data_IF_021549317649
#
_entry.id   IF_021549317649
#
_cell.length_a   1.000
_cell.length_b   1.000
_cell.length_c   1.000
_cell.angle_alpha   90.00
_cell.angle_beta   90.00
_cell.angle_gamma   90.00
#
_symmetry.space_group_name_H-M   'P 1'
#
loop_
_entity.id
_entity.type
_entity.pdbx_description
1 polymer ?
#
# COMPACT_ATOMS: atom_id res chain seq x y z
N UNK A 1 -21.46 23.87 -20.01
CA UNK A 1 -20.49 22.55 -20.15
C UNK A 1 -21.12 21.45 -20.85
N UNK A 2 -19.87 21.02 -21.73
CA UNK A 2 -20.35 19.65 -22.92
C UNK A 2 -20.66 18.61 -22.02
N UNK A 3 -21.75 17.69 -22.33
CA UNK A 3 -22.12 16.90 -21.71
C UNK A 3 -20.70 15.65 -21.97
N UNK A 4 -19.63 16.13 -22.70
CA UNK A 4 -18.74 14.77 -22.86
C UNK A 4 -17.78 15.33 -21.50
N UNK A 5 -17.80 16.85 -21.21
CA UNK A 5 -16.65 17.12 -20.15
C UNK A 5 -16.94 16.30 -18.91
N UNK A 6 -18.73 16.48 -18.64
CA UNK A 6 -18.80 15.80 -17.25
C UNK A 6 -18.93 14.72 -17.00
N UNK A 7 -18.20 13.62 -18.77
CA UNK A 7 -18.68 12.32 -18.40
C UNK A 7 -16.84 11.71 -18.34
N UNK A 8 -15.99 12.71 -18.97
CA UNK A 8 -14.83 12.74 -18.86
C UNK A 8 -14.25 13.27 -16.84
N UNK A 9 -15.00 14.12 -16.44
CA UNK A 9 -14.44 14.36 -15.16
C UNK A 9 -14.97 13.39 -13.87
N UNK A 10 -16.46 12.80 -14.07
CA UNK A 10 -16.35 11.38 -13.57
C UNK A 10 -15.57 10.24 -13.50
N UNK A 11 -15.34 9.32 -15.11
CA UNK A 11 -14.39 8.92 -14.81
C UNK A 11 -12.85 9.13 -14.22
N UNK A 12 -12.39 10.18 -14.31
CA UNK A 12 -11.41 10.61 -13.00
C UNK A 12 -11.67 10.43 -12.01
N UNK A 13 -12.85 10.50 -11.07
CA UNK A 13 -13.36 10.67 -9.84
C UNK A 13 -13.42 9.18 -9.67
N UNK A 14 -13.91 8.27 -10.49
CA UNK A 14 -13.75 6.63 -10.47
C UNK A 14 -12.50 6.20 -10.37
N UNK A 15 -11.98 6.38 -11.71
CA UNK A 15 -10.57 6.02 -11.43
C UNK A 15 -9.97 6.22 -10.27
N UNK A 16 -9.43 7.61 -9.81
CA UNK A 16 -9.00 7.72 -8.70
C UNK A 16 -9.29 7.28 -7.45
N UNK A 17 -10.58 7.12 -7.17
CA UNK A 17 -11.60 6.40 -6.09
C UNK A 17 -10.98 5.26 -5.99
N UNK A 18 -11.16 4.00 -7.35
CA UNK A 18 -10.34 3.28 -7.24
C UNK A 18 -8.78 2.78 -6.80
N UNK A 19 -7.88 3.77 -7.29
CA UNK A 19 -6.27 3.95 -6.95
C UNK A 19 -6.56 4.42 -5.39
N UNK A 20 -7.35 4.86 -5.11
CA UNK A 20 -7.41 5.25 -3.16
C UNK A 20 -7.79 3.83 -2.74
N UNK A 21 -8.39 3.23 -3.03
CA UNK A 21 -8.73 2.07 -2.37
C UNK A 21 -7.92 0.91 -2.43
N UNK A 22 -7.42 0.61 -3.60
CA UNK A 22 -6.33 -0.22 -3.91
C UNK A 22 -4.98 0.28 -2.70
N UNK A 23 -4.60 1.35 -2.78
CA UNK A 23 -3.70 1.78 -1.92
C UNK A 23 -3.78 1.39 -0.55
N UNK A 24 -5.04 1.42 0.29
CA UNK A 24 -5.34 1.75 1.52
C UNK A 24 -5.68 0.31 1.62
N UNK A 25 -6.03 -0.78 0.56
CA UNK A 25 -5.87 -2.46 1.05
C UNK A 25 -4.74 -2.81 1.16
N UNK A 26 -3.51 -2.02 0.05
CA UNK A 26 -2.37 -2.40 0.27
C UNK A 26 -1.42 -2.32 1.61
N UNK A 27 -1.65 -1.06 1.86
CA UNK A 27 -0.77 -0.02 3.01
C UNK A 27 -1.48 -1.04 4.25
N UNK A 28 -3.11 -1.39 4.65
CA UNK A 28 -3.52 -2.35 5.63
C UNK A 28 -2.86 -3.69 5.82
N UNK A 29 -2.65 -4.31 4.65
CA UNK A 29 -1.98 -5.79 4.21
C UNK A 29 -0.58 -5.44 5.23
N UNK A 30 0.15 -4.92 4.58
CA UNK A 30 1.80 -4.65 4.40
C UNK A 30 1.66 -4.29 5.97
N UNK A 31 1.10 -3.60 6.95
CA UNK A 31 1.07 -3.24 8.10
C UNK A 31 0.63 -4.17 9.22
N UNK A 32 -0.56 -5.41 8.81
CA UNK A 32 -1.06 -6.63 9.32
C UNK A 32 -0.05 -7.49 9.07
N UNK A 33 0.99 -7.73 8.01
CA UNK A 33 1.97 -8.78 7.86
C UNK A 33 3.24 -8.12 9.05
N UNK A 34 3.61 -7.19 8.63
CA UNK A 34 4.85 -6.76 9.89
C UNK A 34 4.25 -6.95 11.38
N UNK A 35 3.34 -6.67 11.75
CA UNK A 35 2.99 -6.70 13.01
C UNK A 35 2.87 -8.29 13.67
N UNK A 36 2.20 -9.12 12.75
CA UNK A 36 2.36 -10.81 12.69
C UNK A 36 3.94 -11.18 12.65
N UNK A 37 4.48 -10.85 11.94
CA UNK A 37 6.03 -11.20 11.82
C UNK A 37 7.07 -10.64 12.68
N UNK A 38 6.86 -9.43 13.89
CA UNK A 38 7.45 -9.27 14.75
C UNK A 38 6.76 -10.17 15.85
N UNK A 39 5.17 -10.17 16.43
CA UNK A 39 4.74 -11.30 17.17
C UNK A 39 5.35 -12.81 17.15
N UNK A 40 5.45 -12.90 15.79
CA UNK A 40 6.34 -14.32 15.78
C UNK A 40 7.55 -14.50 15.51
N UNK A 41 8.27 -13.52 15.20
CA UNK A 41 9.47 -13.24 16.04
C UNK A 41 10.26 -13.22 17.58
N UNK A 42 8.55 -12.90 18.31
CA UNK A 42 9.21 -12.83 19.63
C UNK A 42 8.69 -14.12 19.92
N UNK A 43 7.62 -14.81 19.84
CA UNK A 43 7.80 -15.95 20.21
C UNK A 43 8.48 -17.03 19.56
N UNK A 44 9.60 -17.26 18.53
CA UNK A 44 10.27 -17.77 18.47
C UNK A 44 11.56 -17.87 19.49
N UNK A 45 11.94 -16.37 19.65
CA UNK A 45 12.89 -16.06 20.39
C UNK A 45 12.62 -16.57 21.88
N UNK A 46 11.13 -16.78 22.33
CA UNK A 46 10.63 -17.11 23.71
C UNK A 46 11.07 -18.47 23.87
N UNK A 47 10.77 -19.15 22.41
CA UNK A 47 10.93 -20.60 22.22
C UNK A 47 12.14 -21.69 21.77
N UNK A 48 13.25 -20.26 21.54
CA UNK A 48 14.48 -20.88 21.18
C UNK A 48 14.54 -21.56 19.82
N UNK A 49 13.57 -21.10 18.62
CA UNK A 49 13.19 -21.61 17.85
C UNK A 49 13.52 -20.14 16.83
N UNK A 50 15.30 -20.39 15.82
CA UNK A 50 15.40 -20.01 14.77
C UNK A 50 15.65 -20.13 13.73
N UNK A 51 14.26 -19.72 13.52
CA UNK A 51 13.60 -20.30 11.83
C UNK A 51 13.37 -19.03 11.35
N UNK A 52 14.78 -18.52 11.20
CA UNK A 52 14.91 -16.62 10.67
C UNK A 52 14.60 -16.38 8.98
N UNK A 53 14.48 -17.69 8.22
CA UNK A 53 13.72 -17.44 6.42
C UNK A 53 12.30 -16.92 6.62
N UNK A 54 11.66 -18.02 7.20
CA UNK A 54 10.38 -17.71 7.28
C UNK A 54 9.74 -15.91 7.29
N UNK A 55 10.41 -15.48 9.16
CA UNK A 55 10.38 -14.50 9.48
C UNK A 55 10.96 -13.43 8.49
N UNK A 56 12.01 -13.48 7.78
CA UNK A 56 12.52 -12.38 7.03
C UNK A 56 11.39 -12.70 5.77
N UNK A 57 10.84 -13.49 5.35
CA UNK A 57 10.14 -13.35 4.08
C UNK A 57 8.76 -12.48 4.12
N UNK A 58 8.38 -12.71 5.38
CA UNK A 58 7.25 -11.84 5.78
C UNK A 58 7.56 -10.50 6.14
N UNK A 59 8.73 -9.90 6.77
CA UNK A 59 9.21 -9.08 6.61
C UNK A 59 9.28 -8.28 5.57
N UNK A 60 9.93 -9.20 4.58
CA UNK A 60 10.59 -8.48 3.19
C UNK A 60 8.85 -7.92 2.08
N UNK A 61 7.92 -9.29 2.34
CA UNK A 61 6.46 -9.17 2.04
C UNK A 61 6.29 -7.89 2.66
N UNK A 62 6.04 -7.06 3.80
CA UNK A 62 5.43 -6.49 4.82
C UNK A 62 5.67 -4.91 4.40
N UNK A 63 7.22 -4.71 3.85
CA UNK A 63 8.05 -3.72 3.21
C UNK A 63 7.54 -3.59 2.06
N UNK A 64 7.57 -4.38 1.01
CA UNK A 64 7.31 -4.08 -0.04
C UNK A 64 6.41 -3.82 -0.51
N UNK A 65 4.85 -4.01 0.31
CA UNK A 65 3.60 -3.84 0.14
C UNK A 65 3.67 -2.26 0.78
N UNK A 66 4.21 -2.12 1.41
CA UNK A 66 4.06 -0.82 1.93
C UNK A 66 5.09 0.34 1.12
N UNK A 67 6.28 -0.06 0.33
CA UNK A 67 6.84 0.81 -0.57
C UNK A 67 5.66 1.25 -1.74
N UNK A 68 5.13 0.16 -2.22
CA UNK A 68 4.48 -0.10 -3.42
C UNK A 68 3.64 0.94 -3.12
N UNK A 69 2.53 0.42 -1.74
CA UNK A 69 1.81 2.28 -1.25
C UNK A 69 2.19 3.55 -1.39
N UNK A 70 3.05 3.55 -0.93
CA UNK A 70 3.85 5.11 -0.35
C UNK A 70 4.44 5.33 -1.60
N UNK A 71 5.12 4.91 -2.77
CA UNK A 71 5.20 5.03 -4.21
C UNK A 71 3.77 5.50 -5.30
N UNK A 72 2.75 4.53 -4.98
CA UNK A 72 1.51 5.55 -5.64
C UNK A 72 0.66 6.30 -4.80
N UNK A 73 1.05 6.16 -3.74
CA UNK A 73 0.56 7.64 -2.79
C UNK A 73 1.32 8.97 -3.42
N UNK A 74 2.47 8.95 -3.74
CA UNK A 74 3.69 9.78 -4.04
C UNK A 74 3.21 10.25 -5.87
N UNK A 75 3.01 9.46 -6.29
CA UNK A 75 2.63 9.55 -7.94
C UNK A 75 1.39 10.31 -8.21
N UNK A 76 0.35 10.08 -7.05
CA UNK A 76 -0.83 10.85 -7.22
C UNK A 76 -0.87 12.24 -6.71
N UNK A 77 0.16 12.29 -5.56
CA UNK A 77 0.43 13.78 -5.19
C UNK A 77 1.21 14.53 -6.23
N UNK A 78 2.01 14.15 -6.76
CA UNK A 78 2.97 14.48 -8.17
C UNK A 78 2.05 15.08 -9.18
N UNK A 79 1.24 13.90 -9.39
CA UNK A 79 0.42 14.28 -10.56
C UNK A 79 -0.64 14.63 -10.19
N UNK A 80 -1.03 15.50 -9.10
CA UNK A 80 -2.07 16.21 -8.25
C UNK A 80 -1.76 17.57 -8.76
N UNK A 81 -0.49 17.88 -8.49
CA UNK A 81 0.87 19.16 -8.26
C UNK A 81 0.85 19.62 -9.78
N UNK A 82 0.97 19.08 -10.77
CA UNK A 82 1.78 19.33 -11.76
C UNK A 82 0.45 19.42 -12.98
N UNK A 83 -0.96 19.63 -12.07
CA UNK A 83 -1.93 20.15 -12.50
C UNK A 83 -2.78 21.40 -12.36
N UNK A 84 -2.28 21.95 -11.30
CA UNK A 84 -2.52 22.76 -10.55
C UNK A 84 -1.08 24.52 -11.30
N UNK A 85 -0.66 24.20 -12.06
CA UNK A 85 0.28 25.46 -12.67
C UNK A 85 -0.51 25.20 -14.52
#
# INVERSE_FOLDING_TARGET
MKETDALTEIDRLLKRSEVFGWIWIMGIGSIISIMSAVKAARLMNKAGISDKKKLTGLFVLGIAGLLIAVSAFLIIIIYRKGKST
#
